data_IF_655264399159
#
_entry.id   IF_655264399159
#
_cell.length_a   1.000
_cell.length_b   1.000
_cell.length_c   1.000
_cell.angle_alpha   90.00
_cell.angle_beta   90.00
_cell.angle_gamma   90.00
#
_symmetry.space_group_name_H-M   'P 1'
#
loop_
_entity.id
_entity.type
_entity.pdbx_description
1 polymer ?
#
# COMPACT_ATOMS: atom_id res chain seq x y z
N UNK A 1 -5.12 3.65 -27.03
CA UNK A 1 -4.41 2.38 -27.37
C UNK A 1 -2.76 2.50 -27.66
N UNK A 2 -2.25 1.85 -27.18
CA UNK A 2 -0.55 1.45 -27.82
C UNK A 2 -0.71 1.51 -29.74
N UNK A 3 0.09 2.42 -29.88
CA UNK A 3 0.09 2.88 -31.43
C UNK A 3 -0.81 4.00 -31.53
N UNK A 4 -1.65 4.26 -30.90
CA UNK A 4 -2.72 5.86 -31.66
C UNK A 4 -1.22 7.07 -31.24
N UNK A 5 -2.14 7.84 -32.30
CA UNK A 5 -1.35 9.13 -32.18
C UNK A 5 -2.38 10.53 -31.61
N UNK A 6 -2.21 10.59 -30.39
CA UNK A 6 -2.15 11.57 -29.65
C UNK A 6 -2.20 13.11 -29.66
N UNK A 7 -2.27 14.21 -29.64
CA UNK A 7 -2.46 15.41 -29.70
C UNK A 7 -2.53 16.15 -28.50
N UNK A 8 -1.41 16.09 -27.55
CA UNK A 8 -1.13 17.24 -26.30
C UNK A 8 -1.29 18.67 -26.57
N UNK A 9 -2.01 19.85 -25.83
CA UNK A 9 -1.69 21.13 -25.86
C UNK A 9 -1.42 21.35 -24.74
N UNK A 10 -0.97 23.20 -24.44
CA UNK A 10 0.07 23.58 -23.31
C UNK A 10 -1.79 23.74 -22.07
N UNK A 11 -0.86 23.07 -21.26
CA UNK A 11 -1.81 23.36 -19.64
C UNK A 11 -2.76 22.02 -19.77
N UNK A 12 -2.39 21.06 -20.72
CA UNK A 12 -3.28 19.87 -20.77
C UNK A 12 -2.18 18.26 -20.35
N UNK A 13 -2.85 17.48 -19.07
CA UNK A 13 -1.94 16.35 -18.90
C UNK A 13 -2.18 15.10 -19.87
N UNK A 14 -0.52 15.04 -20.41
CA UNK A 14 -0.09 13.95 -20.83
C UNK A 14 -1.02 12.32 -20.83
N UNK A 15 -1.63 11.59 -21.43
CA UNK A 15 -2.48 10.94 -20.79
C UNK A 15 -2.26 9.69 -20.86
N UNK A 16 -0.78 9.57 -21.46
CA UNK A 16 0.15 8.18 -21.75
C UNK A 16 1.74 8.08 -21.64
N UNK A 17 1.91 7.11 -21.58
CA UNK A 17 3.78 6.90 -22.25
C UNK A 17 3.57 6.74 -23.60
N UNK A 18 4.98 7.41 -23.84
CA UNK A 18 4.67 7.10 -24.96
C UNK A 18 5.78 8.26 -25.33
N UNK A 19 6.48 7.57 -27.51
CA UNK A 19 7.24 8.61 -27.93
C UNK A 19 6.72 10.24 -28.47
N UNK A 20 7.66 11.43 -28.29
CA UNK A 20 7.20 12.29 -29.09
C UNK A 20 7.41 12.20 -30.38
N UNK A 21 6.51 11.83 -31.17
CA UNK A 21 6.45 12.05 -33.03
C UNK A 21 6.80 13.19 -33.58
N UNK A 22 6.17 14.29 -33.08
CA UNK A 22 6.39 15.62 -33.27
C UNK A 22 6.01 16.54 -32.30
N UNK A 23 6.29 18.09 -32.29
CA UNK A 23 6.01 18.68 -31.47
C UNK A 23 6.52 20.42 -31.91
N UNK A 24 6.69 21.26 -31.80
CA UNK A 24 7.32 22.54 -31.59
C UNK A 24 6.89 23.33 -29.85
N UNK A 25 8.48 23.49 -29.62
CA UNK A 25 8.61 24.29 -27.96
C UNK A 25 8.01 23.35 -26.61
N UNK A 26 7.68 22.09 -27.20
CA UNK A 26 7.39 21.01 -25.98
C UNK A 26 8.26 21.28 -24.84
N UNK A 27 7.89 21.72 -24.11
CA UNK A 27 7.96 21.46 -22.24
C UNK A 27 7.79 21.13 -21.27
N UNK A 28 7.73 19.43 -20.12
CA UNK A 28 7.15 19.35 -19.69
C UNK A 28 7.17 19.95 -18.03
N UNK A 29 5.96 19.72 -17.78
CA UNK A 29 6.23 19.86 -15.78
C UNK A 29 6.04 18.29 -15.50
N UNK A 30 7.80 17.78 -15.15
CA UNK A 30 7.75 16.64 -14.49
C UNK A 30 7.52 16.45 -13.11
N UNK A 31 7.53 16.94 -12.48
CA UNK A 31 7.81 17.62 -10.69
C UNK A 31 6.69 16.03 -10.14
N UNK A 32 5.74 15.80 -10.71
CA UNK A 32 5.41 14.95 -9.73
C UNK A 32 6.16 13.31 -9.90
N UNK A 33 6.57 13.36 -10.48
CA UNK A 33 7.81 12.16 -11.09
C UNK A 33 9.23 11.82 -11.06
N UNK A 34 9.63 13.16 -11.35
CA UNK A 34 10.97 13.24 -10.52
C UNK A 34 11.29 14.37 -9.32
N UNK A 35 9.89 14.94 -9.08
CA UNK A 35 10.39 15.81 -7.70
C UNK A 35 10.92 17.12 -7.94
N UNK A 36 11.38 17.31 -9.68
CA UNK A 36 11.65 18.62 -9.65
C UNK A 36 10.77 19.88 -10.35
N UNK A 37 11.04 20.86 -9.80
CA UNK A 37 10.08 21.57 -10.07
C UNK A 37 10.75 22.55 -11.67
N UNK A 38 11.89 22.13 -12.19
CA UNK A 38 12.23 22.79 -13.49
C UNK A 38 11.55 22.19 -14.67
N UNK A 39 10.70 23.03 -15.32
CA UNK A 39 10.42 22.42 -16.87
C UNK A 39 11.58 21.57 -17.92
N UNK A 40 11.08 20.81 -18.25
CA UNK A 40 11.85 19.83 -18.69
C UNK A 40 11.96 19.54 -20.40
N UNK A 41 12.73 20.14 -21.06
CA UNK A 41 12.38 20.15 -22.61
C UNK A 41 12.58 19.04 -23.50
N UNK A 42 11.81 18.75 -24.03
CA UNK A 42 11.32 17.50 -25.03
C UNK A 42 11.53 18.05 -26.47
N UNK A 43 12.15 16.46 -26.95
CA UNK A 43 12.46 16.87 -28.57
C UNK A 43 11.95 15.75 -29.53
N UNK A 44 11.59 16.13 -30.55
CA UNK A 44 10.90 14.97 -31.74
C UNK A 44 11.93 13.89 -31.57
N UNK A 45 11.42 12.13 -31.41
CA UNK A 45 12.15 11.31 -31.73
C UNK A 45 12.44 11.21 -33.15
N UNK A 46 13.67 11.18 -33.65
CA UNK A 46 13.90 10.94 -34.97
C UNK A 46 14.08 9.80 -35.95
N UNK A 47 13.08 9.58 -36.68
CA UNK A 47 13.21 8.22 -37.37
C UNK A 47 14.23 7.63 -37.80
N UNK A 48 14.63 6.29 -37.60
CA UNK A 48 15.64 5.79 -37.77
C UNK A 48 17.02 5.74 -36.79
N UNK A 49 16.78 6.44 -35.47
CA UNK A 49 17.01 5.78 -33.91
C UNK A 49 16.18 5.06 -33.60
N UNK A 50 17.39 3.95 -33.47
CA UNK A 50 16.46 2.42 -32.63
C UNK A 50 16.34 2.93 -30.84
N UNK A 51 16.76 3.61 -30.31
CA UNK A 51 16.51 3.63 -28.94
C UNK A 51 16.15 5.41 -28.42
N UNK A 52 14.86 4.86 -27.77
CA UNK A 52 14.56 5.91 -27.26
C UNK A 52 15.34 6.70 -26.14
N UNK A 53 15.52 7.81 -26.28
CA UNK A 53 16.07 8.54 -24.99
C UNK A 53 14.68 9.21 -24.15
N UNK A 54 15.58 9.57 -22.94
CA UNK A 54 14.73 10.90 -21.84
C UNK A 54 13.86 11.61 -22.58
N UNK A 55 15.13 12.55 -23.37
CA UNK A 55 14.13 13.86 -24.38
C UNK A 55 13.43 13.63 -24.83
N UNK A 56 13.07 12.22 -25.74
CA UNK A 56 12.17 11.97 -26.88
C UNK A 56 10.91 11.33 -26.13
N UNK A 57 10.81 11.23 -24.47
CA UNK A 57 9.51 10.18 -23.86
C UNK A 57 8.96 11.13 -23.04
N UNK A 58 7.53 11.06 -23.37
CA UNK A 58 6.81 11.57 -22.38
C UNK A 58 5.73 10.73 -21.29
N UNK A 59 5.74 11.00 -20.47
CA UNK A 59 5.03 9.98 -19.34
C UNK A 59 3.95 10.61 -18.88
N UNK A 60 2.67 9.48 -18.60
CA UNK A 60 1.38 9.93 -18.69
C UNK A 60 1.78 10.49 -16.81
N UNK A 61 0.44 11.54 -16.71
CA UNK A 61 0.30 12.10 -15.60
C UNK A 61 1.02 13.46 -15.81
N UNK A 62 2.09 13.57 -16.33
CA UNK A 62 3.04 14.97 -16.61
C UNK A 62 2.17 16.25 -17.25
N UNK A 63 2.67 17.32 -16.94
CA UNK A 63 1.33 18.57 -18.00
C UNK A 63 2.39 19.03 -19.07
N UNK A 64 1.77 19.30 -19.89
CA UNK A 64 2.47 20.30 -21.15
C UNK A 64 2.23 21.60 -20.85
N UNK A 65 3.34 22.32 -20.30
CA UNK A 65 3.88 23.51 -20.21
C UNK A 65 3.60 24.60 -21.18
N UNK A 66 4.54 24.06 -22.33
CA UNK A 66 4.57 25.09 -23.50
C UNK A 66 4.21 24.28 -24.74
N UNK A 67 4.07 25.13 -25.59
CA UNK A 67 3.70 24.17 -27.61
C UNK A 67 2.45 23.15 -27.48
N UNK A 68 2.87 22.34 -28.31
CA UNK A 68 1.84 21.10 -28.89
C UNK A 68 2.82 20.13 -29.33
N UNK A 69 2.45 19.11 -28.84
CA UNK A 69 3.16 17.64 -28.59
C UNK A 69 2.05 16.84 -29.37
N UNK A 70 2.85 15.91 -30.24
CA UNK A 70 2.26 14.45 -30.88
C UNK A 70 2.96 13.23 -30.43
N UNK A 71 1.66 12.43 -29.63
CA UNK A 71 2.73 11.38 -28.75
C UNK A 71 2.24 10.27 -29.89
N UNK A 72 2.98 9.18 -29.50
CA UNK A 72 2.71 7.84 -30.23
C UNK A 72 2.51 7.37 -28.87
N UNK A 73 1.43 6.42 -28.60
CA UNK A 73 1.25 5.70 -27.18
C UNK A 73 1.59 4.87 -27.75
N UNK A 74 2.94 3.87 -26.20
CA UNK A 74 3.38 2.73 -26.02
C UNK A 74 2.75 2.19 -24.97
N UNK A 75 2.43 2.80 -23.63
CA UNK A 75 1.86 2.22 -22.46
C UNK A 75 0.83 3.02 -22.00
N UNK A 76 -0.10 2.16 -21.39
CA UNK A 76 -1.48 2.61 -20.78
C UNK A 76 -1.89 2.56 -19.74
N UNK A 77 -2.46 3.43 -18.82
CA UNK A 77 -3.11 2.43 -17.66
C UNK A 77 -2.19 2.02 -16.86
N UNK A 78 -1.86 0.83 -16.52
CA UNK A 78 -1.31 0.63 -14.75
C UNK A 78 0.21 -0.16 -15.86
N UNK A 79 0.19 0.08 -16.95
CA UNK A 79 1.20 -0.05 -17.72
C UNK A 79 2.15 1.18 -17.63
N UNK A 80 1.96 2.33 -17.25
CA UNK A 80 2.29 3.55 -17.47
C UNK A 80 3.17 3.89 -16.02
N UNK A 81 4.27 4.52 -16.15
CA UNK A 81 4.86 4.70 -14.83
C UNK A 81 4.26 5.26 -14.12
N UNK A 82 3.58 5.99 -14.22
CA UNK A 82 2.44 6.35 -13.34
C UNK A 82 1.08 5.49 -12.49
N UNK A 83 0.98 4.64 -13.52
CA UNK A 83 0.16 2.95 -13.26
C UNK A 83 1.07 2.55 -12.34
N UNK A 84 2.43 2.08 -12.41
CA UNK A 84 3.03 1.32 -11.86
C UNK A 84 3.13 2.24 -10.21
N UNK A 85 3.55 3.43 -10.11
CA UNK A 85 3.74 4.05 -8.54
C UNK A 85 2.02 3.84 -7.91
N UNK A 86 1.18 4.21 -8.79
CA UNK A 86 -0.20 3.99 -8.26
C UNK A 86 -0.17 2.28 -7.36
N UNK A 87 -0.02 1.84 -8.37
CA UNK A 87 -0.27 0.06 -8.06
C UNK A 87 0.52 -0.20 -6.56
N UNK A 88 1.85 0.43 -6.53
CA UNK A 88 2.87 -0.06 -5.47
C UNK A 88 2.09 1.16 -4.58
N UNK A 89 2.02 2.28 -4.26
CA UNK A 89 1.33 3.12 -3.42
C UNK A 89 -0.20 2.12 -3.15
N UNK A 90 -0.89 1.72 -3.57
CA UNK A 90 -1.81 0.84 -3.09
C UNK A 90 -1.63 -0.65 -2.32
N UNK A 91 -0.66 -1.27 -2.89
CA UNK A 91 -0.34 -2.19 -2.52
C UNK A 91 0.42 -2.42 -0.80
N UNK A 92 1.34 -1.33 -1.30
CA UNK A 92 1.55 -1.04 0.50
C UNK A 92 0.73 -0.58 1.59
N UNK A 93 -0.33 -0.21 1.05
CA UNK A 93 -1.55 0.10 2.15
C UNK A 93 -1.60 -1.38 3.25
N UNK A 94 -1.93 -2.73 2.39
CA UNK A 94 -2.36 -3.56 3.50
C UNK A 94 -1.15 -4.42 3.93
N UNK A 95 -0.28 -4.48 4.31
CA UNK A 95 0.48 -5.30 4.81
C UNK A 95 0.43 -4.97 6.68
N UNK A 96 0.02 -6.28 7.16
CA UNK A 96 -0.04 -6.19 8.44
C UNK A 96 1.47 -6.12 9.20
N UNK A 97 1.07 -5.22 10.34
CA UNK A 97 2.39 -4.48 11.11
C UNK A 97 2.83 -5.80 11.58
N UNK A 98 4.56 -6.17 12.05
CA UNK A 98 5.24 -6.87 12.81
C UNK A 98 4.37 -7.20 14.20
N UNK A 99 3.68 -6.36 14.78
CA UNK A 99 2.93 -6.40 16.05
C UNK A 99 1.71 -7.15 15.58
N UNK A 100 1.24 -6.51 14.95
CA UNK A 100 0.15 -7.47 14.38
C UNK A 100 0.40 -8.80 13.78
N UNK A 101 1.42 -9.22 13.38
CA UNK A 101 1.44 -10.79 13.43
C UNK A 101 2.17 -11.25 14.26
N UNK A 102 2.95 -10.69 15.04
CA UNK A 102 3.38 -11.26 16.78
C UNK A 102 1.76 -11.50 17.28
N UNK A 103 1.04 -10.58 17.58
CA UNK A 103 -0.42 -10.62 18.04
C UNK A 103 -0.98 -12.00 17.15
N UNK A 104 -1.34 -11.78 15.99
CA UNK A 104 -1.81 -13.24 15.51
C UNK A 104 -1.26 -14.67 15.71
N UNK A 105 0.24 -14.51 15.64
CA UNK A 105 0.65 -16.01 15.62
C UNK A 105 0.81 -16.26 17.34
N UNK A 106 0.62 -15.53 18.48
CA UNK A 106 0.01 -15.58 19.52
C UNK A 106 -1.00 -16.21 20.16
N UNK A 107 -2.16 -15.58 19.09
CA UNK A 107 -3.78 -16.22 19.37
C UNK A 107 -3.43 -17.35 18.93
N UNK A 108 -2.93 -17.74 17.43
CA UNK A 108 -3.45 -18.77 17.01
C UNK A 108 -2.29 -19.91 18.25
N UNK A 109 -0.94 -20.02 18.61
CA UNK A 109 -0.69 -20.97 19.47
C UNK A 109 -1.66 -20.80 20.94
N UNK A 110 -2.01 -20.11 21.83
CA UNK A 110 -3.07 -20.18 22.48
C UNK A 110 -4.14 -20.40 22.07
N UNK A 111 -4.66 -20.60 20.92
CA UNK A 111 -5.81 -21.16 20.18
C UNK A 111 -5.53 -22.51 19.85
N UNK A 112 -4.35 -23.35 19.78
CA UNK A 112 -4.17 -24.72 19.46
C UNK A 112 -3.87 -25.37 20.67
N UNK A 113 -3.22 -24.55 21.59
CA UNK A 113 -2.93 -25.50 23.02
C UNK A 113 -4.47 -25.48 23.63
N UNK A 114 -5.35 -24.11 23.84
CA UNK A 114 -6.62 -24.48 24.31
C UNK A 114 -7.63 -26.02 23.25
N UNK A 115 -7.42 -25.77 22.46
CA UNK A 115 -8.06 -27.00 21.47
C UNK A 115 -7.18 -28.53 21.85
N UNK A 116 -6.09 -28.30 21.99
CA UNK A 116 -5.53 -29.71 22.46
C UNK A 116 -5.64 -29.99 23.99
N UNK A 117 -6.22 -29.04 25.08
CA UNK A 117 -6.37 -28.97 26.24
C UNK A 117 -7.78 -29.56 26.35
N UNK A 118 -8.57 -29.02 25.52
CA UNK A 118 -9.87 -29.48 25.82
C UNK A 118 -10.52 -30.49 25.20
N UNK A 119 -9.46 -31.08 24.29
CA UNK A 119 -9.59 -32.73 23.68
C UNK A 119 -9.24 -33.62 24.49
N UNK A 120 -7.71 -33.54 25.54
CA UNK A 120 -7.37 -34.53 26.77
C UNK A 120 -8.39 -34.19 27.74
N UNK A 121 -9.07 -32.75 28.20
CA UNK A 121 -10.19 -33.32 29.22
C UNK A 121 -10.94 -33.90 28.54
N UNK A 122 -11.57 -33.52 27.30
CA UNK A 122 -13.47 -34.25 27.04
C UNK A 122 -12.79 -36.60 27.10
N UNK A 123 -11.12 -36.68 26.32
CA UNK A 123 -10.74 -37.89 26.42
C UNK A 123 -10.92 -38.62 28.10
N UNK A 124 -10.59 -37.59 29.07
CA UNK A 124 -10.37 -37.98 30.52
C UNK A 124 -11.18 -38.38 30.75
N UNK A 125 -12.60 -37.26 30.72
CA UNK A 125 -14.05 -37.46 31.02
C UNK A 125 -15.04 -38.83 30.01
N UNK A 126 -14.41 -38.67 29.13
CA UNK A 126 -14.94 -40.51 28.45
C UNK A 126 -14.06 -41.52 28.68
N UNK A 127 -13.27 -41.28 29.33
CA UNK A 127 -12.11 -42.91 30.23
C UNK A 127 -13.11 -42.90 31.22
N UNK A 128 -13.29 -41.58 32.30
CA UNK A 128 -13.91 -41.76 34.06
C UNK A 128 -15.46 -42.48 34.02
N UNK A 129 -15.78 -42.65 32.28
CA UNK A 129 -17.42 -43.08 32.62
C UNK A 129 -18.53 -42.79 32.24
N UNK A 130 -18.21 -41.02 32.23
CA UNK A 130 -18.54 -39.48 31.86
C UNK A 130 -19.86 -39.83 30.39
N UNK A 131 -20.90 -39.50 30.61
CA UNK A 131 -21.52 -39.05 29.10
C UNK A 131 -20.82 -38.47 28.39
N UNK A 132 -20.99 -38.53 27.06
CA UNK A 132 -20.69 -37.50 25.71
C UNK A 132 -20.73 -36.48 25.73
N UNK A 133 -22.27 -35.85 26.66
CA UNK A 133 -22.66 -34.60 26.46
C UNK A 133 -21.82 -34.06 27.44
N UNK A 134 -21.43 -34.33 28.65
CA UNK A 134 -21.16 -33.57 29.67
C UNK A 134 -19.14 -33.74 29.57
N UNK A 135 -18.70 -34.72 29.05
CA UNK A 135 -17.48 -34.38 28.29
C UNK A 135 -17.46 -33.18 27.23
N UNK A 136 -18.62 -33.15 26.02
CA UNK A 136 -18.74 -32.05 25.40
C UNK A 136 -18.68 -30.67 26.20
N UNK A 137 -19.58 -30.47 26.91
CA UNK A 137 -19.80 -29.09 28.03
C UNK A 137 -18.32 -29.02 28.54
N UNK A 138 -18.07 -29.94 29.37
CA UNK A 138 -16.81 -29.53 29.95
C UNK A 138 -15.54 -29.10 28.73
N UNK A 139 -15.86 -29.71 27.52
CA UNK A 139 -14.48 -29.27 26.73
C UNK A 139 -14.76 -27.70 26.23
N UNK A 140 -15.86 -27.35 25.91
CA UNK A 140 -16.48 -26.30 25.31
C UNK A 140 -16.39 -25.31 26.39
N UNK A 141 -16.63 -25.67 27.60
CA UNK A 141 -16.80 -24.73 29.03
C UNK A 141 -15.26 -23.85 29.08
N UNK A 142 -14.29 -25.03 29.17
CA UNK A 142 -12.79 -24.61 29.09
C UNK A 142 -12.19 -23.69 27.17
N UNK A 143 -12.44 -24.13 26.43
CA UNK A 143 -12.35 -23.55 25.41
C UNK A 143 -12.79 -21.85 25.66
N UNK A 144 -13.84 -21.77 25.97
CA UNK A 144 -14.39 -20.62 26.12
C UNK A 144 -13.49 -19.36 27.28
N UNK A 145 -13.24 -20.79 28.38
CA UNK A 145 -12.47 -19.78 29.68
C UNK A 145 -11.14 -19.33 28.82
N UNK A 146 -10.27 -20.40 28.06
CA UNK A 146 -9.24 -20.28 27.60
C UNK A 146 -8.92 -19.23 25.72
N UNK A 147 -10.37 -18.49 25.59
CA UNK A 147 -9.72 -17.19 24.83
C UNK A 147 -9.22 -16.38 25.42
N UNK A 148 -8.20 -15.06 24.76
CA UNK A 148 -8.11 -14.45 24.91
C UNK A 148 -8.71 -13.15 24.40
N UNK A 149 -9.84 -12.89 25.33
CA UNK A 149 -10.70 -12.11 24.20
C UNK A 149 -9.98 -10.61 24.60
N UNK A 150 -9.45 -10.49 25.28
CA UNK A 150 -8.84 -9.14 26.17
C UNK A 150 -8.00 -8.18 25.08
N UNK A 151 -7.06 -9.00 24.29
CA UNK A 151 -5.84 -8.62 23.48
C UNK A 151 -6.39 -7.80 22.27
N UNK A 152 -7.04 -7.98 21.41
CA UNK A 152 -7.59 -7.26 20.35
C UNK A 152 -8.55 -6.05 20.96
N UNK A 153 -8.74 -5.79 22.24
CA UNK A 153 -9.72 -4.92 22.70
C UNK A 153 -8.32 -3.61 23.36
N UNK A 154 -7.73 -4.68 24.08
CA UNK A 154 -6.64 -3.83 24.53
C UNK A 154 -5.76 -2.83 23.90
N UNK A 155 -5.08 -3.78 22.69
CA UNK A 155 -4.48 -3.20 21.53
C UNK A 155 -4.94 -1.75 20.90
N UNK A 156 -6.85 -2.34 20.46
CA UNK A 156 -7.25 -1.38 19.89
C UNK A 156 -7.54 0.01 20.56
N UNK A 157 -7.58 0.10 22.14
CA UNK A 157 -7.76 0.49 22.87
C UNK A 157 -6.34 1.54 22.92
N UNK A 158 -5.07 1.23 23.11
CA UNK A 158 -3.93 2.06 23.08
C UNK A 158 -3.67 2.64 21.76
N UNK A 159 -3.94 1.94 21.00
CA UNK A 159 -3.96 2.52 19.34
C UNK A 159 -4.48 3.95 19.16
N UNK A 160 -6.00 4.13 19.82
CA UNK A 160 -6.30 4.80 19.84
C UNK A 160 -5.96 6.12 20.99
N UNK A 161 -6.12 5.76 22.31
CA UNK A 161 -5.18 6.76 22.88
C UNK A 161 -3.53 7.04 22.70
N UNK A 162 -2.75 6.52 21.46
CA UNK A 162 -2.17 6.97 20.44
C UNK A 162 -2.00 8.47 19.70
N UNK A 163 -2.99 8.23 18.92
CA UNK A 163 -4.23 8.53 18.27
C UNK A 163 -4.46 9.70 18.63
N UNK A 164 -5.21 9.67 19.48
CA UNK A 164 -5.83 11.43 20.86
C UNK A 164 -4.34 11.88 21.01
N UNK A 165 -3.47 10.97 21.33
CA UNK A 165 -1.88 12.11 21.77
C UNK A 165 -1.62 12.85 20.79
N UNK A 166 -1.18 12.14 19.68
CA UNK A 166 -0.70 13.07 18.07
C UNK A 166 -1.61 13.51 17.74
N UNK A 167 -3.35 13.47 17.77
CA UNK A 167 -4.21 14.66 17.88
C UNK A 167 -4.05 15.93 18.48
N UNK A 168 -3.78 15.64 19.64
CA UNK A 168 -3.45 16.72 20.84
C UNK A 168 -2.62 17.91 20.30
N UNK A 169 -1.57 17.11 19.62
CA UNK A 169 -0.32 17.78 19.27
C UNK A 169 -0.35 17.93 18.18
N UNK A 170 -1.51 18.27 17.14
CA UNK A 170 -1.51 19.29 15.77
C UNK A 170 -1.27 17.62 14.62
N UNK A 171 -1.09 16.51 15.04
CA UNK A 171 -0.58 15.65 14.29
C UNK A 171 -1.73 14.75 13.64
N UNK A 172 -2.09 14.73 12.41
CA UNK A 172 -3.28 14.10 11.87
C UNK A 172 -2.99 12.69 12.17
N UNK A 173 -3.45 11.93 12.12
CA UNK A 173 -3.14 10.09 11.71
C UNK A 173 -4.23 9.74 11.17
N UNK A 174 -4.19 9.29 9.93
CA UNK A 174 -5.59 9.24 8.88
C UNK A 174 -5.51 7.40 9.11
N UNK A 175 -4.83 6.74 9.78
CA UNK A 175 -4.94 4.93 10.21
C UNK A 175 -4.13 4.85 11.78
N UNK A 176 -4.60 4.11 12.75
CA UNK A 176 -4.24 3.90 14.05
C UNK A 176 -2.85 3.21 14.12
N UNK A 177 -2.76 2.33 12.92
CA UNK A 177 -1.56 1.34 12.37
C UNK A 177 -0.18 2.63 12.50
N UNK A 178 -0.08 3.60 12.02
CA UNK A 178 0.75 4.57 11.73
C UNK A 178 1.22 5.04 13.72
N UNK A 179 0.39 4.90 14.11
CA UNK A 179 1.20 5.32 15.33
C UNK A 179 2.12 4.33 16.17
N UNK A 180 1.99 2.85 15.70
CA UNK A 180 2.89 1.31 16.06
C UNK A 180 4.01 1.93 15.53
N UNK A 181 3.45 2.10 13.85
CA UNK A 181 4.97 2.57 13.05
C UNK A 181 5.86 3.41 13.41
N UNK A 182 5.39 4.76 14.21
CA UNK A 182 6.02 5.94 14.01
C UNK A 182 6.72 5.92 15.80
N UNK A 183 6.08 4.59 16.34
CA UNK A 183 6.70 4.57 17.69
C UNK A 183 8.31 3.55 17.25
N UNK A 184 8.31 2.57 16.47
CA UNK A 184 9.76 1.78 16.10
C UNK A 184 10.09 2.46 14.98
N UNK A 185 10.34 3.71 14.54
CA UNK A 185 11.17 4.72 13.86
C UNK A 185 12.79 4.62 14.43
N UNK A 186 13.43 4.29 13.84
CA UNK A 186 14.90 4.58 14.18
C UNK A 186 15.82 5.45 13.56
N UNK A 187 15.21 5.55 12.40
CA UNK A 187 16.04 6.74 11.58
C UNK A 187 14.87 7.45 10.62
N UNK A 188 15.13 8.69 10.03
CA UNK A 188 14.11 9.77 9.87
C UNK A 188 14.95 10.15 8.43
N UNK A 189 14.58 9.99 7.40
CA UNK A 189 14.97 10.36 6.01
C UNK A 189 14.32 11.82 5.50
N UNK A 190 14.62 12.44 5.76
CA UNK A 190 13.83 13.88 4.70
C UNK A 190 14.62 14.53 4.04
N UNK A 191 13.60 14.83 2.61
CA UNK A 191 14.34 15.03 1.40
C UNK A 191 13.58 16.41 1.27
N UNK A 192 14.07 17.53 0.40
CA UNK A 192 13.72 19.29 0.34
C UNK A 192 12.73 19.15 -0.46
N UNK A 193 12.29 18.26 -1.35
CA UNK A 193 11.04 18.64 -2.31
C UNK A 193 9.65 18.11 -1.50
#
# INVERSE_FOLDING_TARGET
>A
MPGDLVEVRAGEPVPADGLLSSGYHVQLDESMLSGESLPVAKQPHVAGRQEAIPENWLAAGTRLLTGTARLRVAYTGAETLYGEIARLAVQGTHARTPLQQAIARLVAVLLAAAIAMCLLLAAIRLYQGHGIVDALLSGVTLAVAALPEEFPVVFTFFLGAGVYRLARRQALVRRAVAVENIGRVTCICSDKT
#
